data_IF_291558170003
#
_entry.id   IF_291558170003
#
_cell.length_a   1.000
_cell.length_b   1.000
_cell.length_c   1.000
_cell.angle_alpha   90.00
_cell.angle_beta   90.00
_cell.angle_gamma   90.00
#
_symmetry.space_group_name_H-M   'P 1'
#
loop_
_entity.id
_entity.type
_entity.pdbx_description
1 polymer ?
#
# COMPACT_ATOMS: atom_id res chain seq x y z
N UNK A 1 -0.22 -8.75 -1.59
CA UNK A 1 -0.85 -9.80 -2.25
C UNK A 1 -2.43 -9.35 -2.12
N UNK A 2 -2.82 -8.79 -0.62
CA UNK A 2 -4.01 -8.33 -0.87
C UNK A 2 -4.49 -6.84 -1.53
N UNK A 3 -4.28 -5.91 -1.94
CA UNK A 3 -4.29 -5.27 -2.59
C UNK A 3 -5.04 -5.60 -4.31
N UNK A 4 -4.52 -6.86 -4.97
CA UNK A 4 -4.57 -6.79 -5.97
C UNK A 4 -5.85 -8.05 -5.99
N UNK A 5 -5.98 -8.66 -4.45
CA UNK A 5 -7.18 -9.76 -4.64
C UNK A 5 -8.92 -9.24 -4.78
N UNK A 6 -8.76 -8.06 -4.35
CA UNK A 6 -9.94 -7.51 -4.18
C UNK A 6 -10.73 -7.17 -5.71
N UNK A 7 -9.70 -6.09 -6.37
CA UNK A 7 -10.07 -5.92 -7.92
C UNK A 7 -10.40 -6.73 -8.69
N UNK A 8 -9.93 -8.02 -8.68
CA UNK A 8 -10.00 -9.06 -8.84
C UNK A 8 -11.11 -10.02 -8.53
N UNK A 9 -10.94 -9.98 -7.52
CA UNK A 9 -12.53 -10.98 -7.01
C UNK A 9 -13.81 -10.47 -7.24
N UNK A 10 -14.02 -9.17 -7.53
CA UNK A 10 -15.22 -8.47 -7.99
C UNK A 10 -15.37 -8.97 -9.38
N UNK A 11 -14.53 -9.61 -10.21
CA UNK A 11 -14.38 -10.16 -11.83
C UNK A 11 -14.79 -11.40 -11.85
N UNK A 12 -15.25 -12.26 -10.65
CA UNK A 12 -15.57 -13.78 -10.59
C UNK A 12 -16.98 -13.94 -10.35
N UNK A 13 -18.00 -14.90 -11.06
CA UNK A 13 -18.79 -14.93 -11.55
C UNK A 13 -19.33 -15.88 -10.05
N UNK A 14 -18.79 -16.54 -9.39
CA UNK A 14 -19.12 -17.08 -8.26
C UNK A 14 -19.02 -16.35 -6.84
N UNK A 15 -18.18 -15.48 -6.87
CA UNK A 15 -18.39 -14.71 -5.38
C UNK A 15 -18.91 -13.62 -6.10
N UNK A 16 -19.57 -12.75 -6.50
CA UNK A 16 -20.99 -12.20 -7.10
C UNK A 16 -22.30 -13.23 -6.65
N UNK A 17 -22.54 -14.08 -7.09
CA UNK A 17 -23.58 -14.80 -6.99
C UNK A 17 -23.78 -15.59 -5.34
N UNK A 18 -22.99 -15.93 -4.84
CA UNK A 18 -22.67 -16.14 -3.34
C UNK A 18 -22.17 -14.95 -2.47
N UNK A 19 -22.70 -14.01 -2.55
CA UNK A 19 -21.96 -12.48 -1.86
C UNK A 19 -23.78 -11.63 -2.23
N UNK A 20 -24.09 -12.02 -3.15
CA UNK A 20 -25.04 -11.34 -3.96
C UNK A 20 -24.34 -9.92 -3.97
N UNK A 21 -23.62 -9.78 -4.40
CA UNK A 21 -23.17 -8.34 -5.19
C UNK A 21 -23.08 -8.02 -6.25
N UNK A 22 -22.91 -7.08 -6.74
CA UNK A 22 -22.67 -6.50 -8.29
C UNK A 22 -21.38 -7.00 -9.28
N UNK A 23 -20.38 -5.81 -9.87
CA UNK A 23 -19.23 -5.49 -10.20
C UNK A 23 -19.24 -4.04 -10.04
N UNK A 24 -20.07 -3.31 -9.25
CA UNK A 24 -19.76 -1.95 -8.65
C UNK A 24 -21.24 -1.69 -7.74
N UNK A 25 -20.67 -0.90 -6.82
CA UNK A 25 -21.92 -0.85 -5.64
C UNK A 25 -21.42 -0.80 -4.30
N UNK A 26 -22.31 -0.27 -3.86
CA UNK A 26 -21.73 0.10 -1.97
C UNK A 26 -21.86 -1.52 -1.06
N UNK A 27 -21.85 -2.50 -1.85
CA UNK A 27 -22.32 -4.11 -1.15
C UNK A 27 -20.58 -4.51 -1.18
N UNK A 28 -19.88 -4.31 -2.66
CA UNK A 28 -18.39 -4.31 -3.04
C UNK A 28 -18.00 -3.76 -2.18
N UNK A 29 -18.13 -2.31 -2.35
CA UNK A 29 -17.35 -1.27 -1.96
C UNK A 29 -17.38 -0.87 -0.69
N UNK A 30 -18.01 -1.59 0.24
CA UNK A 30 -17.80 -2.02 1.40
C UNK A 30 -16.77 -3.04 2.00
N UNK A 31 -17.07 -4.06 1.28
CA UNK A 31 -16.23 -4.89 1.15
C UNK A 31 -14.67 -4.62 1.24
N UNK A 32 -14.59 -4.04 -0.01
CA UNK A 32 -13.00 -3.71 -0.34
C UNK A 32 -12.35 -2.44 0.41
N UNK A 33 -13.63 -1.59 0.80
CA UNK A 33 -13.14 -0.16 2.29
C UNK A 33 -13.23 -0.93 3.51
N UNK A 34 -13.24 -2.09 3.86
CA UNK A 34 -13.68 -2.86 5.18
C UNK A 34 -12.01 -2.89 5.60
N UNK A 35 -10.88 -3.26 4.76
CA UNK A 35 -9.11 -2.98 4.85
C UNK A 35 -8.87 -1.55 5.46
N UNK A 36 -9.17 -0.84 4.63
CA UNK A 36 -9.20 0.31 4.88
C UNK A 36 -9.51 1.33 6.32
N UNK A 37 -10.68 0.71 6.73
CA UNK A 37 -10.92 0.83 8.18
C UNK A 37 -9.97 0.48 9.17
N UNK A 38 -9.51 -0.88 9.59
CA UNK A 38 -8.97 -1.85 9.72
C UNK A 38 -7.52 -0.98 9.91
N UNK A 39 -6.63 -1.03 8.84
CA UNK A 39 -5.73 -0.13 8.28
C UNK A 39 -5.60 1.02 9.50
N UNK A 40 -6.92 2.04 9.41
CA UNK A 40 -6.70 3.21 9.78
C UNK A 40 -6.60 2.89 11.27
N UNK A 41 -7.26 2.25 11.95
CA UNK A 41 -7.86 1.96 13.60
C UNK A 41 -6.16 0.76 13.77
N UNK A 42 -5.77 0.52 13.05
CA UNK A 42 -4.82 -0.15 13.30
C UNK A 42 -2.92 1.09 13.69
N UNK A 43 -3.32 1.88 12.91
CA UNK A 43 -2.41 3.01 12.84
C UNK A 43 -1.97 3.78 14.23
N UNK A 44 -3.09 3.61 14.43
CA UNK A 44 -3.19 4.52 15.94
C UNK A 44 -2.83 3.25 17.09
N UNK A 45 -2.07 2.42 16.93
CA UNK A 45 -1.51 1.24 18.29
C UNK A 45 -0.05 1.17 17.60
N UNK A 46 0.30 1.70 16.51
CA UNK A 46 1.99 1.81 16.20
C UNK A 46 2.76 1.86 17.49
N UNK A 47 2.57 2.84 18.93
CA UNK A 47 3.13 2.43 19.76
C UNK A 47 3.45 1.12 20.69
N UNK A 48 2.93 0.50 20.04
CA UNK A 48 2.99 -1.29 20.51
C UNK A 48 4.36 -1.49 19.70
N UNK A 49 4.92 -1.12 18.80
CA UNK A 49 6.57 -1.51 18.70
C UNK A 49 7.43 -1.37 19.80
N UNK A 50 7.07 -0.27 20.68
CA UNK A 50 7.94 0.48 21.38
C UNK A 50 7.44 -0.44 22.97
N UNK A 51 6.73 -0.80 22.80
CA UNK A 51 6.10 -2.09 24.07
C UNK A 51 6.68 -3.19 24.16
N UNK A 52 6.21 -3.84 22.97
CA UNK A 52 6.24 -5.27 22.63
C UNK A 52 7.67 -5.72 21.93
N UNK A 53 8.40 -4.60 21.35
CA UNK A 53 9.31 -5.13 20.26
C UNK A 53 9.00 -5.07 18.84
N UNK A 54 10.06 -4.94 18.08
CA UNK A 54 9.51 -5.13 16.69
C UNK A 54 9.39 -6.08 16.01
N UNK A 55 10.09 -7.45 16.40
CA UNK A 55 10.13 -8.80 16.13
C UNK A 55 8.39 -9.37 17.18
N UNK A 56 8.68 -8.91 17.85
CA UNK A 56 7.00 -9.36 18.33
C UNK A 56 5.58 -8.64 17.83
N UNK A 57 5.74 -7.52 17.60
CA UNK A 57 4.58 -7.15 16.62
C UNK A 57 4.47 -7.22 15.11
N UNK A 58 5.64 -7.96 14.58
CA UNK A 58 5.52 -8.30 13.26
C UNK A 58 5.14 -9.80 13.86
N UNK A 59 5.36 -10.84 14.41
CA UNK A 59 4.84 -12.12 14.55
C UNK A 59 3.46 -11.58 15.12
N UNK A 60 2.71 -11.16 15.80
CA UNK A 60 1.23 -10.19 16.45
C UNK A 60 0.54 -9.95 14.30
N UNK A 61 1.08 -9.02 13.75
CA UNK A 61 0.74 -8.84 12.62
C UNK A 61 0.28 -9.49 12.02
N UNK A 62 1.37 -10.37 11.43
CA UNK A 62 1.14 -11.93 10.60
C UNK A 62 0.46 -12.51 11.18
N UNK A 63 0.28 -12.92 12.57
CA UNK A 63 -0.70 -14.32 12.80
C UNK A 63 -1.95 -13.65 12.65
N UNK A 64 -2.48 -12.58 13.03
CA UNK A 64 -3.88 -11.50 13.09
C UNK A 64 -3.71 -11.89 11.31
N UNK A 65 -3.29 -11.63 10.36
CA UNK A 65 -3.47 -11.98 9.10
C UNK A 65 -3.75 -13.15 9.01
N UNK A 66 -3.13 -14.46 9.23
CA UNK A 66 -3.58 -15.51 8.84
C UNK A 66 -5.19 -16.12 9.66
N UNK A 67 -5.22 -15.09 10.64
CA UNK A 67 -6.65 -15.50 11.40
C UNK A 67 -7.82 -14.70 10.39
N UNK A 68 -7.61 -13.78 9.48
CA UNK A 68 -8.43 -12.79 8.74
C UNK A 68 -8.60 -14.12 7.48
N UNK A 69 -7.75 -14.31 6.85
CA UNK A 69 -7.73 -14.91 6.43
C UNK A 69 -8.07 -16.54 5.86
N UNK A 70 -8.27 -16.68 7.26
CA UNK A 70 -9.15 -18.34 7.53
C UNK A 70 -10.41 -17.99 7.43
N UNK A 71 -10.67 -16.58 8.17
CA UNK A 71 -11.89 -16.32 8.41
C UNK A 71 -12.72 -15.69 7.31
N UNK A 72 -12.04 -15.36 6.24
CA UNK A 72 -12.28 -14.47 4.52
C UNK A 72 -12.40 -16.40 4.13
N UNK A 73 -11.77 -16.99 4.01
CA UNK A 73 -12.00 -18.34 3.16
C UNK A 73 -13.15 -19.31 3.79
N UNK A 74 -13.39 -18.98 4.90
CA UNK A 74 -14.90 -19.78 5.59
C UNK A 74 -16.08 -18.58 5.46
N UNK A 75 -16.14 -17.77 4.96
CA UNK A 75 -16.55 -16.70 4.94
C UNK A 75 -18.14 -17.32 4.81
N UNK A 76 -19.59 -17.09 5.51
CA UNK A 76 -20.72 -18.01 4.76
C UNK A 76 -21.56 -16.52 4.70
N UNK A 77 -21.20 -15.41 5.17
CA UNK A 77 -21.48 -14.41 4.78
C UNK A 77 -21.08 -13.21 4.77
N UNK A 78 -21.84 -11.89 3.71
CA UNK A 78 -20.99 -10.58 3.65
C UNK A 78 -20.41 -10.12 4.77
N UNK A 79 -21.13 -10.44 5.72
CA UNK A 79 -20.81 -9.35 7.41
C UNK A 79 -19.46 -10.37 8.11
N UNK A 80 -19.54 -11.40 7.44
CA UNK A 80 -17.54 -12.23 7.67
C UNK A 80 -16.97 -12.36 7.41
N UNK A 81 -16.67 -11.28 5.32
CA UNK A 81 -16.08 -11.54 4.98
C UNK A 81 -15.44 -9.84 5.22
N UNK A 82 -16.63 -9.11 5.67
CA UNK A 82 -15.98 -7.70 5.98
C UNK A 82 -15.44 -7.82 7.10
N UNK A 83 -16.06 -8.46 7.88
CA UNK A 83 -14.58 -8.37 9.00
C UNK A 83 -13.46 -9.08 9.11
N UNK A 84 -14.17 -10.32 8.77
CA UNK A 84 -12.32 -10.75 7.94
C UNK A 84 -11.15 -9.38 7.90
N UNK A 85 -12.21 -8.58 6.63
CA UNK A 85 -11.04 -7.41 5.88
C UNK A 85 -10.66 -6.80 7.01
N UNK A 86 -11.60 -6.08 7.84
CA UNK A 86 -11.24 -5.32 8.68
C UNK A 86 -9.71 -5.95 9.85
N UNK A 87 -9.88 -7.40 10.33
CA UNK A 87 -9.09 -7.78 11.28
C UNK A 87 -8.05 -7.88 9.88
N UNK A 88 -8.10 -8.39 9.07
CA UNK A 88 -6.79 -8.10 8.01
C UNK A 88 -5.81 -7.11 7.94
N UNK A 89 -6.84 -5.95 7.63
CA UNK A 89 -6.45 -4.78 8.02
C UNK A 89 -5.36 -4.38 9.00
N UNK A 90 -6.07 -4.55 9.85
CA UNK A 90 -5.47 -4.51 11.43
C UNK A 90 -4.37 -5.21 11.40
N UNK A 91 -3.74 -6.13 11.02
CA UNK A 91 -2.29 -6.95 10.86
C UNK A 91 -1.59 -6.92 9.84
N UNK A 92 -2.25 -5.93 8.94
CA UNK A 92 -1.30 -5.66 7.34
C UNK A 92 -0.66 -4.41 7.89
N UNK A 93 -1.31 -3.35 8.69
CA UNK A 93 -0.74 -1.98 8.87
C UNK A 93 0.03 -2.11 10.32
N UNK A 94 0.05 -2.82 11.20
CA UNK A 94 1.07 -3.36 12.12
C UNK A 94 2.37 -3.92 11.42
N UNK A 95 1.86 -5.17 10.42
CA UNK A 95 3.37 -5.56 9.41
C UNK A 95 3.88 -4.59 8.79
N UNK A 96 3.26 -3.68 7.95
CA UNK A 96 3.75 -3.70 6.98
C UNK A 96 4.09 -1.55 7.82
N UNK A 97 4.39 -1.38 9.06
CA UNK A 97 4.85 -0.39 9.38
C UNK A 97 5.94 -0.89 10.18
N UNK A 98 6.19 -2.00 10.55
CA UNK A 98 7.13 -2.82 12.02
C UNK A 98 7.89 -3.22 10.58
N UNK A 99 7.79 -4.06 9.44
CA UNK A 99 8.48 -4.18 8.18
C UNK A 99 9.67 -3.54 8.12
N UNK A 100 9.36 -2.08 7.45
CA UNK A 100 10.94 -1.49 7.18
C UNK A 100 11.53 -0.75 8.39
N UNK A 101 11.25 -0.37 9.51
CA UNK A 101 11.50 0.10 10.74
C UNK A 101 12.54 -1.03 11.03
N UNK A 102 12.09 -2.12 11.33
CA UNK A 102 13.05 -3.70 11.67
C UNK A 102 14.01 -3.70 10.60
N UNK A 103 14.05 -3.64 9.38
CA UNK A 103 14.95 -3.34 8.52
C UNK A 103 15.75 -2.23 8.18
N UNK A 104 15.47 -1.51 8.76
CA UNK A 104 16.23 -0.31 8.75
C UNK A 104 17.32 -0.38 9.98
N UNK A 105 16.76 -0.89 10.72
CA UNK A 105 17.35 -0.89 12.59
C UNK A 105 18.87 -1.92 12.22
N UNK A 106 18.37 -2.95 11.53
CA UNK A 106 19.49 -3.73 11.73
C UNK A 106 20.26 -4.00 10.43
N UNK A 107 19.90 -3.29 9.00
CA UNK A 107 20.75 -3.35 8.21
C UNK A 107 22.17 -2.57 8.11
N UNK A 108 22.92 -2.91 8.00
CA UNK A 108 24.17 -1.59 7.59
C UNK A 108 24.19 -0.54 7.30
N UNK A 109 24.36 0.80 7.66
CA UNK A 109 24.28 1.96 7.41
C UNK A 109 24.52 2.40 5.72
N UNK A 110 25.39 1.19 4.91
CA UNK A 110 26.09 1.68 3.70
C UNK A 110 24.73 0.65 2.29
N UNK A 111 24.09 -0.32 3.52
CA UNK A 111 23.06 -1.19 2.38
C UNK A 111 21.54 -0.70 3.21
N UNK A 112 21.01 -0.25 4.04
CA UNK A 112 20.31 0.33 4.54
C UNK A 112 18.65 0.46 3.30
N UNK A 113 19.57 1.23 2.76
CA UNK A 113 18.77 1.95 1.60
C UNK A 113 17.84 0.55 0.85
N UNK A 114 19.05 -0.29 0.04
CA UNK A 114 18.70 -0.75 -0.80
C UNK A 114 17.74 -2.33 -0.06
N UNK A 115 18.17 -2.64 1.47
CA UNK A 115 17.32 -3.55 1.95
C UNK A 115 15.83 -3.31 2.60
N UNK A 116 15.36 -1.93 2.64
CA UNK A 116 14.29 -1.16 2.81
C UNK A 116 13.43 -1.25 0.95
N UNK A 117 14.21 -0.89 0.11
CA UNK A 117 13.88 -0.64 -0.97
C UNK A 117 13.23 -2.10 -1.49
N UNK A 118 13.93 -3.44 -1.30
CA UNK A 118 13.64 -4.54 -1.88
C UNK A 118 12.26 -5.26 -0.64
N UNK A 119 12.17 -4.79 0.36
CA UNK A 119 11.04 -5.23 1.10
C UNK A 119 9.89 -4.38 0.68
N UNK A 120 9.80 -3.10 0.02
CA UNK A 120 8.71 -2.49 -0.63
C UNK A 120 8.47 -3.36 -1.93
N UNK A 121 9.56 -3.47 -2.58
CA UNK A 121 9.21 -4.63 -4.10
C UNK A 121 8.24 -5.97 -3.67
N UNK A 122 8.61 -6.38 -2.67
CA UNK A 122 8.11 -7.83 -2.29
C UNK A 122 6.19 -7.17 -2.20
N UNK A 123 5.94 -6.28 -2.01
CA UNK A 123 4.61 -5.47 -2.15
C UNK A 123 4.16 -5.97 -3.60
N UNK A 124 4.66 -5.11 -4.73
CA UNK A 124 4.80 -5.96 -6.22
C UNK A 124 4.45 -7.03 -6.63
N UNK A 125 5.49 -7.70 -6.33
CA UNK A 125 5.72 -9.39 -6.41
C UNK A 125 4.77 -9.85 -5.84
N UNK A 126 4.12 -9.80 -4.49
CA UNK A 126 2.49 -9.99 -4.11
C UNK A 126 1.62 -10.42 -4.67
N UNK A 127 1.62 -8.97 -5.28
CA UNK A 127 0.06 -8.53 -5.96
C UNK A 127 0.79 -9.06 -7.76
N UNK A 128 1.64 -9.23 -8.48
CA UNK A 128 1.88 -9.90 -8.97
C UNK A 128 1.44 -11.73 -9.15
N UNK A 129 2.08 -12.45 -7.99
CA UNK A 129 1.32 -13.98 -8.17
C UNK A 129 0.23 -13.85 -7.32
N UNK A 130 -0.89 -13.34 -6.77
CA UNK A 130 -2.14 -13.26 -6.17
C UNK A 130 -2.88 -12.75 -7.25
N UNK A 131 -2.39 -12.05 -8.77
CA UNK A 131 -2.91 -11.95 -9.76
C UNK A 131 -3.22 -13.43 -10.66
N UNK A 132 -2.04 -13.97 -10.66
CA UNK A 132 -2.11 -15.20 -11.64
C UNK A 132 -2.51 -16.07 -10.89
N UNK A 133 -2.84 -16.26 -9.55
CA UNK A 133 -3.40 -17.63 -8.90
C UNK A 133 -5.23 -17.35 -9.09
N UNK A 134 -5.46 -15.96 -9.17
CA UNK A 134 -6.79 -15.60 -9.65
C UNK A 134 -7.33 -15.87 -10.90
N UNK A 135 -6.23 -16.18 -11.57
CA UNK A 135 -6.67 -16.25 -13.26
C UNK A 135 -6.83 -17.33 -13.04
N UNK A 136 -5.85 -18.18 -12.92
CA UNK A 136 -5.52 -19.68 -12.67
C UNK A 136 -7.00 -20.41 -11.99
N UNK A 137 -7.63 -19.60 -10.51
CA UNK A 137 -8.59 -19.93 -9.98
C UNK A 137 -10.17 -19.44 -11.12
N UNK A 138 -10.16 -18.89 -11.85
CA UNK A 138 -11.14 -18.81 -12.78
C UNK A 138 -11.52 -19.56 -13.76
N UNK A 139 -10.44 -20.47 -14.11
CA UNK A 139 -10.65 -21.78 -14.99
C UNK A 139 -11.62 -22.98 -13.77
N UNK A 140 -11.78 -22.81 -12.25
CA UNK A 140 -12.10 -23.65 -11.53
C UNK A 140 -13.20 -23.37 -11.63
N UNK A 141 -14.74 -24.06 -11.82
CA UNK A 141 -16.13 -23.55 -11.44
C UNK A 141 -16.78 -23.97 -10.16
N UNK A 142 -17.17 -23.22 -9.67
CA UNK A 142 -17.44 -23.32 -8.29
C UNK A 142 -17.41 -22.17 -6.97
N UNK A 143 -17.90 -22.21 -5.60
CA UNK A 143 -17.40 -21.65 -4.90
C UNK A 143 -15.62 -21.47 -4.68
N UNK A 144 -14.82 -23.00 -4.75
CA UNK A 144 -13.60 -22.70 -4.83
C UNK A 144 -12.58 -21.94 -5.67
N UNK A 145 -13.19 -21.23 -6.51
CA UNK A 145 -12.24 -20.15 -7.10
C UNK A 145 -12.23 -18.82 -7.14
N UNK A 146 -12.98 -18.39 -6.06
CA UNK A 146 -12.75 -17.28 -4.95
C UNK A 146 -12.15 -17.74 -3.98
N UNK A 147 -12.72 -18.83 -2.96
CA UNK A 147 -11.63 -19.47 -1.60
C UNK A 147 -10.15 -19.90 -1.97
N UNK A 148 -9.81 -20.65 -3.15
CA UNK A 148 -8.73 -20.80 -3.07
C UNK A 148 -7.50 -19.67 -3.24
N UNK A 149 -7.79 -18.78 -3.97
CA UNK A 149 -7.07 -17.25 -3.99
C UNK A 149 -6.82 -17.13 -2.08
N UNK A 150 -7.76 -17.18 -1.37
CA UNK A 150 -8.03 -16.36 -0.18
C UNK A 150 -7.15 -17.72 0.55
N UNK A 151 -6.93 -19.14 0.49
CA UNK A 151 -5.92 -20.21 0.94
C UNK A 151 -4.67 -19.56 0.66
N UNK A 152 -4.63 -19.86 -0.27
CA UNK A 152 -2.94 -19.46 -1.20
C UNK A 152 -2.74 -18.06 -0.25
N UNK A 153 -3.16 -17.22 -0.27
CA UNK A 153 -2.99 -15.90 0.37
C UNK A 153 -2.15 -15.95 2.32
N UNK A 154 -2.68 -17.31 2.74
CA UNK A 154 -2.20 -17.33 3.71
C UNK A 154 -0.82 -18.00 4.36
N UNK A 155 -0.19 -18.24 3.22
CA UNK A 155 1.22 -19.02 2.77
C UNK A 155 2.29 -17.87 3.11
N UNK A 156 2.35 -16.81 2.59
CA UNK A 156 3.44 -15.69 3.19
C UNK A 156 3.43 -15.22 4.39
N UNK A 157 2.21 -14.42 4.98
CA UNK A 157 2.42 -14.31 6.57
C UNK A 157 2.09 -15.74 7.44
N UNK A 158 1.84 -16.61 6.87
CA UNK A 158 2.20 -17.82 7.95
C UNK A 158 3.75 -18.06 8.06
N UNK A 159 4.05 -18.19 6.40
CA UNK A 159 6.12 -17.94 6.62
C UNK A 159 6.70 -17.33 7.76
N UNK A 160 6.30 -16.16 7.39
CA UNK A 160 6.98 -14.92 8.52
C UNK A 160 6.62 -14.78 9.81
N UNK A 161 5.21 -15.12 10.38
CA UNK A 161 4.72 -15.74 11.73
C UNK A 161 5.85 -17.25 12.06
N UNK A 162 6.53 -18.04 11.20
CA UNK A 162 6.73 -19.23 11.91
C UNK A 162 8.29 -18.84 11.54
N UNK A 163 8.64 -17.77 11.27
CA UNK A 163 9.90 -17.68 10.66
C UNK A 163 10.90 -16.83 11.70
N UNK A 164 9.94 -15.63 11.62
CA UNK A 164 10.21 -14.76 12.45
C UNK A 164 10.91 -14.72 14.00
N UNK A 165 10.41 -15.44 14.45
CA UNK A 165 11.36 -16.18 16.18
C UNK A 165 12.28 -16.72 15.78
N UNK A 166 12.46 -17.85 15.36
CA UNK A 166 13.43 -18.76 15.26
C UNK A 166 14.64 -17.71 14.50
N UNK A 167 14.55 -17.02 13.49
CA UNK A 167 15.64 -16.98 12.09
C UNK A 167 16.38 -15.40 12.52
N UNK A 168 15.35 -14.54 13.32
CA UNK A 168 15.80 -12.61 13.78
C UNK A 168 15.94 -12.50 14.78
N UNK A 169 17.10 -11.50 15.05
CA UNK A 169 17.31 -11.08 16.25
C UNK A 169 16.37 -10.10 16.58
N UNK A 170 16.20 -9.65 17.80
CA UNK A 170 15.36 -8.44 18.55
C UNK A 170 16.29 -7.05 17.72
N UNK A 171 15.64 -6.28 17.49
CA UNK A 171 15.88 -4.67 16.84
C UNK A 171 17.21 -3.95 18.36
N UNK A 172 18.43 -4.12 17.58
CA UNK A 172 19.48 -3.43 18.46
C UNK A 172 18.74 -1.93 19.24
N UNK A 173 18.16 -1.45 18.47
CA UNK A 173 17.68 -0.05 18.89
C UNK A 173 16.65 -0.48 20.14
N UNK A 174 15.36 -1.55 19.96
CA UNK A 174 15.08 -1.88 20.70
C UNK A 174 15.19 -2.30 22.17
N UNK A 175 16.58 -2.94 22.12
CA UNK A 175 17.20 -3.45 23.59
C UNK A 175 17.85 -2.56 23.80
N UNK A 176 18.83 -1.40 23.34
CA UNK A 176 18.87 -0.42 24.11
C UNK A 176 17.99 0.30 24.58
N UNK A 177 16.81 0.64 24.06
CA UNK A 177 15.89 1.20 24.65
C UNK A 177 14.81 0.94 26.04
N UNK A 178 14.93 -0.61 26.16
CA UNK A 178 15.28 -1.80 27.05
C UNK A 178 15.86 -1.76 28.63
N UNK A 179 17.13 -1.01 27.99
CA UNK A 179 18.41 -1.09 28.84
C UNK A 179 19.00 -2.56 29.19
N UNK A 180 18.79 -3.56 27.90
CA UNK A 180 19.69 -4.50 27.34
C UNK A 180 20.90 -4.56 26.30
N UNK A 181 21.71 -3.89 27.12
CA UNK A 181 23.04 -3.35 26.12
C UNK A 181 24.10 -4.16 25.80
N UNK A 182 24.19 -5.37 26.58
CA UNK A 182 24.68 -6.45 26.22
C UNK A 182 24.05 -7.26 25.47
N UNK A 183 22.69 -7.63 24.50
CA UNK A 183 21.69 -7.90 23.76
C UNK A 183 22.23 -7.67 22.43
N UNK A 184 22.08 -5.99 22.82
CA UNK A 184 22.45 -5.20 21.51
C UNK A 184 23.53 -5.66 20.90
N UNK A 185 24.84 -5.15 21.95
CA UNK A 185 26.38 -5.60 21.14
C UNK A 185 26.26 -6.89 20.72
N UNK A 186 25.61 -7.98 21.48
CA UNK A 186 25.97 -9.41 20.02
C UNK A 186 24.93 -9.64 19.04
N UNK A 187 23.80 -8.35 18.75
CA UNK A 187 23.56 -8.52 17.94
C UNK A 187 24.31 -7.73 16.55
N UNK A 188 24.81 -6.54 17.81
CA UNK A 188 25.83 -5.73 16.53
C UNK A 188 26.50 -5.97 16.05
N UNK A 189 27.45 -6.95 16.83
CA UNK A 189 28.99 -7.81 16.87
C UNK A 189 28.48 -9.23 15.54
N UNK A 190 27.12 -9.44 15.60
CA UNK A 190 26.96 -11.09 14.85
C UNK A 190 26.66 -9.99 13.27
N UNK A 191 26.41 -8.83 13.16
CA UNK A 191 26.08 -8.40 11.87
C UNK A 191 26.93 -7.20 11.00
N UNK A 192 27.02 -6.45 11.75
CA UNK A 192 27.98 -5.73 11.44
C UNK A 192 29.61 -5.61 11.58
N UNK A 193 29.94 -6.78 12.52
CA UNK A 193 31.62 -6.80 12.56
C UNK A 193 31.67 -7.89 12.06
N UNK A 194 33.16 -8.42 11.23
CA UNK A 194 33.88 -9.08 10.41
C UNK A 194 34.21 -10.54 11.77
N UNK A 195 34.63 -9.85 12.36
CA UNK A 195 35.23 -10.40 13.92
C UNK A 195 34.50 -11.22 14.92
N UNK A 196 32.98 -10.83 14.91
CA UNK A 196 31.75 -11.34 15.32
C UNK A 196 31.99 -10.78 17.02
N UNK A 197 33.16 -9.65 17.37
CA UNK A 197 33.63 -9.69 18.91
C UNK A 197 33.19 -8.55 19.15
N UNK A 198 32.50 -8.78 20.48
CA UNK A 198 31.30 -8.03 20.84
C UNK A 198 32.19 -7.04 21.81
N UNK A 199 33.45 -6.80 21.89
CA UNK A 199 34.19 -5.52 21.85
C UNK A 199 34.94 -4.47 21.05
N UNK A 200 34.46 -4.89 19.83
CA UNK A 200 34.96 -4.08 18.89
C UNK A 200 34.83 -2.72 18.93
N UNK A 201 35.50 -1.90 18.40
CA UNK A 201 35.19 -0.38 18.88
C UNK A 201 34.04 0.18 17.90
N UNK A 202 34.07 -0.41 16.54
CA UNK A 202 32.49 -0.17 16.36
C UNK A 202 31.47 -0.26 16.84
N UNK A 203 31.28 -1.38 17.66
CA UNK A 203 30.18 -2.38 18.14
C UNK A 203 29.74 -0.66 19.61
N UNK A 204 30.87 -0.80 20.03
CA UNK A 204 31.13 0.43 20.90
C UNK A 204 30.33 1.87 20.86
N UNK A 205 30.80 2.11 19.73
CA UNK A 205 30.64 3.55 18.63
C UNK A 205 28.97 3.06 18.33
N UNK A 206 28.66 2.39 17.66
CA UNK A 206 27.45 2.47 17.09
C UNK A 206 26.53 1.92 18.73
N UNK A 207 26.73 1.67 19.88
CA UNK A 207 25.68 1.70 21.16
C UNK A 207 25.78 3.24 21.31
N UNK A 208 26.88 3.73 21.62
CA UNK A 208 26.93 5.51 22.34
C UNK A 208 25.84 6.12 21.25
N UNK A 209 26.27 5.65 19.56
CA UNK A 209 25.41 6.55 18.66
C UNK A 209 23.74 6.58 18.98
N UNK A 210 23.71 5.29 18.88
CA UNK A 210 22.31 5.19 19.39
C UNK A 210 21.48 5.58 21.22
N UNK A 211 22.32 5.40 21.95
CA UNK A 211 21.80 6.07 22.89
C UNK A 211 22.18 7.46 23.25
N UNK A 212 22.71 8.21 22.49
CA UNK A 212 22.45 9.76 22.40
C UNK A 212 21.18 9.91 21.17
N UNK A 213 21.30 9.19 20.07
CA UNK A 213 19.86 9.28 19.55
C UNK A 213 18.44 8.95 20.17
N UNK A 214 18.43 8.40 21.24
CA UNK A 214 17.29 8.20 22.02
C UNK A 214 17.27 9.21 23.28
N UNK A 215 18.25 9.42 23.98
CA UNK A 215 18.61 10.86 24.62
C UNK A 215 18.24 12.18 24.13
N UNK A 216 18.51 12.26 22.66
CA UNK A 216 18.35 13.61 22.23
C UNK A 216 16.44 13.57 21.93
N UNK A 217 15.90 12.93 21.98
CA UNK A 217 14.78 12.56 21.53
C UNK A 217 14.03 12.29 22.61
N UNK A 218 13.51 13.96 23.26
CA UNK A 218 13.14 13.66 25.01
C UNK A 218 11.23 14.07 24.99
N UNK A 219 10.73 13.61 23.65
CA UNK A 219 9.27 13.54 23.23
C UNK A 219 8.81 11.95 23.91
N UNK A 220 7.82 12.42 24.67
CA UNK A 220 7.16 10.62 24.69
C UNK A 220 6.27 10.18 23.41
N UNK A 221 6.74 8.98 23.16
CA UNK A 221 6.03 7.76 22.20
C UNK A 221 4.39 8.70 21.56
N UNK A 222 3.75 9.23 22.34
CA UNK A 222 2.23 9.48 22.42
C UNK A 222 2.39 10.76 22.58
N UNK A 223 2.80 11.38 22.39
CA UNK A 223 3.26 13.30 22.22
C UNK A 223 3.06 13.55 20.97
N UNK A 224 2.17 13.53 20.26
CA UNK A 224 2.08 14.13 18.58
C UNK A 224 1.85 15.76 18.91
N UNK A 225 1.76 16.69 19.94
CA UNK A 225 2.03 18.16 20.31
C UNK A 225 2.86 18.30 19.47
N UNK A 226 4.18 17.92 19.70
CA UNK A 226 5.28 18.52 18.39
C UNK A 226 5.22 18.77 17.85
N UNK A 227 4.16 17.94 16.76
CA UNK A 227 3.89 18.46 15.33
C UNK A 227 2.68 19.36 15.02
N UNK A 228 2.41 19.80 16.07
CA UNK A 228 1.40 21.03 15.77
C UNK A 228 2.16 22.53 16.47
N UNK A 229 2.95 21.98 17.52
CA UNK A 229 3.38 23.38 18.33
C UNK A 229 4.01 24.62 17.66
N UNK A 230 4.73 23.85 16.82
CA UNK A 230 5.49 25.05 15.87
C UNK A 230 4.97 25.94 14.50
N UNK A 231 4.60 26.70 14.00
CA UNK A 231 4.35 27.29 12.96
C UNK A 231 5.28 26.91 11.66
N UNK A 232 6.14 26.27 11.76
CA UNK A 232 7.26 25.22 10.67
C UNK A 232 6.48 24.21 10.64
N UNK A 233 6.58 23.51 12.09
CA UNK A 233 5.89 21.98 11.48
C UNK A 233 3.97 21.99 11.50
N UNK A 234 3.35 23.08 11.98
CA UNK A 234 1.84 23.18 11.00
C UNK A 234 2.03 22.83 9.32
N UNK A 235 3.39 24.05 8.81
CA UNK A 235 2.72 24.08 7.62
C UNK A 235 3.45 22.85 6.83
N UNK A 236 4.33 22.27 7.71
CA UNK A 236 4.91 20.76 7.30
C UNK A 236 4.11 19.50 6.77
N UNK A 237 3.14 19.55 8.46
CA UNK A 237 1.83 18.72 8.32
C UNK A 237 1.22 18.68 7.35
N UNK A 238 0.44 20.00 7.39
CA UNK A 238 -0.77 20.72 6.12
C UNK A 238 -0.19 19.94 4.59
N UNK A 239 1.21 20.08 4.30
CA UNK A 239 1.62 19.83 2.91
C UNK A 239 1.51 18.43 3.06
N UNK A 240 1.74 17.30 4.30
CA UNK A 240 1.69 16.07 4.15
C UNK A 240 0.95 15.72 3.81
N UNK A 241 -0.57 16.23 4.78
CA UNK A 241 -1.92 15.92 4.20
C UNK A 241 -2.04 16.28 2.90
N UNK A 242 -2.10 17.46 2.52
CA UNK A 242 -2.30 17.70 1.38
C UNK A 242 -1.90 16.51 0.13
N UNK A 243 -0.53 16.13 0.40
CA UNK A 243 -0.06 15.03 -0.29
C UNK A 243 -0.66 13.61 -0.32
N UNK A 244 -1.00 13.59 0.84
CA UNK A 244 -2.02 12.37 0.94
C UNK A 244 -3.25 12.23 0.32
N UNK A 245 -3.87 13.44 0.47
CA UNK A 245 -5.38 13.64 -0.36
C UNK A 245 -4.67 13.46 -2.27
N UNK A 246 -3.75 13.94 -2.68
CA UNK A 246 -3.18 14.10 -4.25
C UNK A 246 -3.25 12.47 -4.37
N UNK A 247 -2.65 11.54 -3.32
CA UNK A 247 -2.17 10.43 -3.81
C UNK A 247 -3.37 9.47 -3.77
N UNK A 248 -4.42 9.97 -2.76
CA UNK A 248 -5.71 8.92 -2.98
C UNK A 248 -6.50 9.40 -3.52
N UNK A 249 -6.37 10.26 -4.67
CA UNK A 249 -7.58 10.79 -5.03
C UNK A 249 -7.01 11.27 -6.26
N UNK A 250 -5.79 10.91 -6.94
CA UNK A 250 -5.48 10.51 -8.29
C UNK A 250 -6.31 9.55 -9.07
N UNK A 251 -7.02 8.87 -8.93
CA UNK A 251 -7.91 8.04 -9.98
C UNK A 251 -7.32 6.60 -9.45
N UNK A 252 -6.04 6.17 -9.16
CA UNK A 252 -5.54 5.05 -9.09
C UNK A 252 -6.07 4.27 -8.82
N UNK A 253 -6.43 4.43 -7.14
CA UNK A 253 -7.27 3.39 -6.56
C UNK A 253 -8.43 2.94 -7.25
N UNK A 254 -9.16 3.78 -8.23
CA UNK A 254 -10.26 3.90 -8.42
C UNK A 254 -10.00 2.48 -10.02
N UNK A 255 -9.12 2.61 -10.64
CA UNK A 255 -8.30 1.55 -11.80
C UNK A 255 -8.03 0.37 -11.13
N UNK A 256 -7.08 0.48 -10.21
CA UNK A 256 -6.66 -0.63 -9.35
C UNK A 256 -8.04 -1.76 -8.54
N UNK A 257 -8.84 -1.02 -8.07
CA UNK A 257 -10.08 -1.64 -7.66
C UNK A 257 -11.35 -2.10 -8.30
N UNK A 258 -11.52 -0.59 -9.41
CA UNK A 258 -12.99 -0.97 -10.14
C UNK A 258 -12.92 -1.44 -11.09
N UNK A 259 -11.18 -1.78 -11.94
CA UNK A 259 -11.09 -2.19 -13.39
C UNK A 259 -12.15 -3.50 -14.07
N UNK A 260 -12.49 -4.00 -13.38
CA UNK A 260 -13.71 -5.38 -13.55
C UNK A 260 -14.71 -4.30 -14.25
N UNK A 261 -15.69 -3.44 -13.37
CA UNK A 261 -16.54 -2.33 -13.67
C UNK A 261 -16.21 -1.39 -14.71
N UNK A 262 -14.75 -1.02 -15.09
CA UNK A 262 -15.04 0.02 -15.92
C UNK A 262 -14.28 -1.20 -17.71
N UNK A 263 -13.72 -2.17 -17.34
CA UNK A 263 -13.82 -3.17 -18.54
C UNK A 263 -15.31 -3.34 -19.36
N UNK A 264 -15.84 -3.68 -17.92
CA UNK A 264 -17.82 -3.62 -18.42
C UNK A 264 -18.12 -2.83 -19.43
N UNK A 265 -18.35 -1.48 -18.67
CA UNK A 265 -18.38 -0.55 -19.45
C UNK A 265 -17.99 -0.13 -20.65
N UNK A 266 -17.04 -0.83 -21.05
CA UNK A 266 -16.26 -0.82 -22.66
C UNK A 266 -16.88 -2.21 -22.97
N UNK A 267 -17.65 -3.09 -22.41
CA UNK A 267 -18.24 -4.35 -23.30
C UNK A 267 -17.25 -5.53 -23.16
N UNK A 268 -16.35 -5.28 -22.76
CA UNK A 268 -15.31 -6.88 -22.41
C UNK A 268 -15.89 -7.51 -20.63
N UNK A 269 -16.58 -8.12 -21.07
CA UNK A 269 -17.59 -9.00 -19.86
C UNK A 269 -17.29 -10.34 -19.61
N UNK A 270 -16.08 -10.81 -20.34
CA UNK A 270 -15.96 -11.93 -20.25
C UNK A 270 -14.29 -11.94 -18.70
N UNK A 271 -14.85 -12.68 -17.51
CA UNK A 271 -13.95 -12.73 -16.29
C UNK A 271 -12.63 -13.13 -16.71
N UNK A 272 -12.33 -13.81 -17.77
CA UNK A 272 -10.63 -14.24 -18.16
C UNK A 272 -10.03 -13.11 -18.62
N UNK A 273 -10.81 -12.62 -19.40
CA UNK A 273 -10.30 -11.73 -20.34
C UNK A 273 -9.53 -10.43 -19.22
N UNK A 274 -10.76 -9.76 -18.33
CA UNK A 274 -10.62 -8.89 -17.29
C UNK A 274 -9.64 -8.97 -16.52
N UNK A 275 -9.52 -10.31 -15.89
CA UNK A 275 -7.99 -11.01 -14.80
C UNK A 275 -7.04 -10.90 -15.63
N UNK A 276 -6.65 -11.52 -17.05
CA UNK A 276 -5.79 -11.40 -17.97
C UNK A 276 -5.19 -10.03 -17.90
N UNK A 277 -5.81 -9.38 -17.97
CA UNK A 277 -5.60 -7.02 -18.11
C UNK A 277 -5.66 -6.98 -16.90
N UNK A 278 -5.78 -7.24 -15.88
CA UNK A 278 -5.46 -6.79 -14.51
C UNK A 278 -3.59 -7.79 -14.63
N UNK A 279 -3.40 -9.00 -15.10
CA UNK A 279 -2.29 -9.33 -14.64
C UNK A 279 -1.10 -8.58 -15.30
N UNK A 280 -1.59 -8.52 -16.56
CA UNK A 280 -0.60 -7.74 -17.56
C UNK A 280 -0.31 -6.23 -16.99
N UNK A 281 -1.27 -5.14 -16.47
CA UNK A 281 -1.48 -4.25 -16.04
C UNK A 281 -0.34 -4.10 -14.42
N UNK A 282 -0.41 -5.25 -13.71
CA UNK A 282 0.16 -5.19 -12.44
C UNK A 282 1.34 -5.28 -12.71
N UNK A 283 2.23 -6.39 -13.58
CA UNK A 283 3.37 -6.13 -14.30
C UNK A 283 3.91 -5.29 -14.52
N UNK A 284 2.97 -4.35 -15.63
CA UNK A 284 3.74 -3.37 -16.89
C UNK A 284 3.82 -2.66 -15.34
N UNK A 285 2.92 -2.33 -14.44
CA UNK A 285 3.47 -0.81 -13.40
C UNK A 285 4.48 -1.73 -12.63
N UNK A 286 4.72 -2.81 -12.09
CA UNK A 286 5.42 -3.14 -11.73
C UNK A 286 7.44 -2.99 -12.41
N UNK A 287 7.25 -3.34 -13.13
CA UNK A 287 8.37 -2.84 -14.69
C UNK A 287 9.21 -1.17 -14.26
N UNK A 288 7.39 -0.58 -14.43
CA UNK A 288 7.94 0.69 -14.68
C UNK A 288 8.05 1.27 -13.22
N UNK A 289 8.16 0.74 -12.08
CA UNK A 289 8.33 0.99 -10.98
C UNK A 289 9.94 1.08 -10.46
N UNK A 290 10.34 -0.46 -11.11
CA UNK A 290 11.64 -0.02 -10.84
C UNK A 290 12.56 0.88 -11.62
N UNK A 291 11.64 1.07 -12.71
CA UNK A 291 12.60 2.40 -13.61
C UNK A 291 12.25 3.73 -13.13
N UNK A 292 11.03 3.57 -12.52
CA UNK A 292 10.84 5.07 -12.29
C UNK A 292 12.02 5.51 -11.03
N UNK A 293 12.20 4.51 -9.80
CA UNK A 293 13.11 4.29 -9.30
C UNK A 293 14.86 4.80 -9.39
N UNK A 294 14.88 4.70 -10.68
CA UNK A 294 16.09 5.36 -11.25
C UNK A 294 16.01 6.49 -11.83
N UNK A 295 15.02 6.82 -11.76
CA UNK A 295 14.60 8.62 -12.56
C UNK A 295 14.89 9.48 -11.34
N UNK A 296 14.10 8.76 -10.12
CA UNK A 296 13.92 9.84 -9.33
C UNK A 296 15.10 10.96 -8.62
N UNK A 297 15.72 9.69 -8.03
CA UNK A 297 17.25 10.34 -8.02
C UNK A 297 18.22 11.86 -8.69
N UNK A 298 17.58 11.94 -10.35
CA UNK A 298 18.03 12.84 -11.05
C UNK A 298 16.94 13.95 -11.53
N UNK A 299 16.25 13.85 -11.11
CA UNK A 299 15.04 14.73 -10.93
C UNK A 299 14.43 15.66 -9.92
N UNK A 300 14.30 17.03 -10.20
CA UNK A 300 13.44 17.81 -8.91
C UNK A 300 12.26 17.43 -8.46
N UNK A 301 11.62 17.03 -7.09
CA UNK A 301 10.58 16.57 -6.88
C UNK A 301 9.34 17.52 -7.14
N UNK A 302 9.13 18.69 -7.14
CA UNK A 302 8.61 19.74 -8.23
C UNK A 302 7.75 19.11 -9.23
N UNK A 303 9.23 18.75 -9.83
CA UNK A 303 8.63 18.66 -11.53
C UNK A 303 8.28 17.42 -11.39
N UNK A 304 8.50 16.68 -10.93
CA UNK A 304 7.97 15.06 -11.18
C UNK A 304 6.86 14.98 -10.51
N UNK A 305 6.10 15.62 -9.48
CA UNK A 305 4.80 15.69 -8.88
C UNK A 305 3.93 16.50 -10.16
N UNK A 306 4.56 17.67 -10.62
CA UNK A 306 3.75 18.40 -10.99
C UNK A 306 3.83 17.39 -13.07
N UNK A 307 4.60 16.92 -12.94
CA UNK A 307 4.60 16.01 -14.45
C UNK A 307 3.46 14.46 -14.25
N UNK A 308 3.92 14.28 -13.52
CA UNK A 308 2.58 13.17 -12.67
C UNK A 308 0.76 13.60 -12.88
N UNK A 309 0.62 14.66 -12.17
CA UNK A 309 -0.84 15.32 -12.35
C UNK A 309 -0.97 15.68 -14.03
N UNK A 310 -0.02 16.18 -14.46
CA UNK A 310 -0.08 16.32 -15.85
C UNK A 310 -0.58 15.41 -16.47
N UNK A 311 0.13 13.94 -16.38
CA UNK A 311 0.13 12.74 -17.45
C UNK A 311 -0.87 11.85 -17.09
N UNK A 312 -1.55 12.17 -15.69
CA UNK A 312 -2.97 11.61 -15.16
C UNK A 312 -3.80 12.30 -15.58
N UNK A 313 -3.88 13.36 -15.88
CA UNK A 313 -4.87 14.60 -16.44
C UNK A 313 -5.10 14.11 -17.57
N UNK A 314 -4.14 13.86 -18.75
CA UNK A 314 -4.13 13.77 -19.94
C UNK A 314 -4.83 12.22 -20.21
N UNK A 315 -3.86 11.73 -19.59
CA UNK A 315 -4.90 9.36 -19.76
C UNK A 315 -6.15 9.84 -18.68
N UNK A 316 -6.32 10.26 -18.25
CA UNK A 316 -8.27 10.23 -17.23
C UNK A 316 -9.00 10.93 -18.43
N UNK A 317 -8.22 11.93 -19.09
CA UNK A 317 -9.06 12.63 -20.50
C UNK A 317 -9.37 11.92 -21.38
N UNK A 318 -8.40 11.37 -21.66
CA UNK A 318 -8.59 10.36 -22.85
C UNK A 318 -9.51 9.04 -22.63
N UNK A 319 -8.99 8.84 -21.54
CA UNK A 319 -10.38 7.84 -21.23
C UNK A 319 -11.76 7.90 -21.13
N UNK A 320 -11.55 9.61 -20.70
CA UNK A 320 -13.17 10.22 -20.35
C UNK A 320 -14.10 10.16 -21.39
N UNK A 321 -13.10 10.45 -22.35
CA UNK A 321 -13.65 10.59 -24.41
C UNK A 321 -13.92 9.35 -24.73
N UNK A 322 -12.70 8.40 -24.67
CA UNK A 322 -13.11 6.94 -25.33
C UNK A 322 -14.17 6.09 -25.06
N UNK A 323 -14.40 6.37 -23.52
CA UNK A 323 -15.57 5.73 -22.98
C UNK A 323 -17.15 5.80 -23.15
N UNK A 324 -17.07 7.81 -23.53
CA UNK A 324 -17.81 8.53 -23.30
C UNK A 324 -18.23 8.31 -25.14
N UNK A 325 -17.14 8.11 -25.89
CA UNK A 325 -17.62 7.91 -27.29
C UNK A 325 -18.10 5.91 -27.52
N UNK A 326 -17.64 5.25 -26.64
CA UNK A 326 -17.89 3.65 -26.92
C UNK A 326 -19.88 3.78 -26.12
N UNK A 327 -19.89 4.51 -25.56
CA UNK A 327 -21.30 4.48 -24.69
C UNK A 327 -22.30 4.76 -25.94
N UNK A 328 -21.52 6.13 -26.68
CA UNK A 328 -22.57 6.39 -27.52
C UNK A 328 -22.85 5.64 -28.96
N UNK A 329 -21.70 4.45 -29.05
CA UNK A 329 -21.95 3.20 -30.11
C UNK A 329 -20.60 3.68 -31.08
N UNK A 330 -20.32 4.73 -30.96
CA UNK A 330 -19.27 5.24 -32.44
C UNK A 330 -17.98 4.15 -31.75
N UNK A 331 -17.89 3.82 -33.02
CA UNK A 331 -16.34 2.63 -33.07
C UNK A 331 -16.08 1.80 -32.05
N UNK A 332 -17.27 1.56 -31.27
CA UNK A 332 -16.95 0.25 -30.36
C UNK A 332 -15.56 -0.57 -30.12
N UNK A 333 -15.39 -1.62 -30.96
CA UNK A 333 -14.28 -1.80 -31.11
C UNK A 333 -13.04 -1.28 -30.61
N UNK A 334 -12.67 0.04 -31.26
CA UNK A 334 -11.11 0.41 -31.51
C UNK A 334 -11.48 0.92 -30.22
N UNK A 335 -12.57 1.97 -29.69
CA UNK A 335 -12.66 2.69 -28.51
C UNK A 335 -12.28 1.83 -27.23
N UNK A 336 -12.70 0.39 -27.56
CA UNK A 336 -12.67 -0.20 -26.33
C UNK A 336 -11.04 -0.54 -26.21
N UNK A 337 -10.15 -0.89 -27.01
CA UNK A 337 -9.16 -0.84 -27.58
C UNK A 337 -8.29 0.37 -26.61
N UNK A 338 -8.74 1.44 -27.11
CA UNK A 338 -8.48 2.39 -26.66
C UNK A 338 -8.36 2.65 -25.48
N UNK A 339 -9.09 2.66 -24.90
CA UNK A 339 -9.52 3.02 -23.30
C UNK A 339 -8.26 1.52 -22.75
N UNK A 340 -8.52 0.15 -23.01
CA UNK A 340 -7.43 -0.57 -22.40
C UNK A 340 -6.02 0.21 -22.37
N UNK A 341 -5.75 0.40 -23.65
CA UNK A 341 -4.14 1.01 -23.97
C UNK A 341 -4.19 2.37 -22.63
N UNK A 342 -4.92 2.91 -22.71
CA UNK A 342 -4.75 4.49 -22.05
C UNK A 342 -4.92 4.21 -20.52
N UNK A 343 -5.68 2.82 -20.07
CA UNK A 343 -5.53 2.28 -18.57
C UNK A 343 -4.29 1.97 -18.42
N UNK A 344 -3.16 1.15 -19.34
CA UNK A 344 -2.00 0.50 -19.80
C UNK A 344 -1.12 1.33 -18.98
N UNK A 345 -0.81 3.07 -19.95
CA UNK A 345 -0.06 3.47 -19.76
C UNK A 345 -0.61 4.64 -18.73
N UNK A 346 -1.55 4.82 -18.42
CA UNK A 346 -1.81 5.68 -17.21
C UNK A 346 -1.27 4.78 -15.84
N UNK A 347 -1.51 3.35 -15.72
CA UNK A 347 -0.75 2.62 -14.71
C UNK A 347 1.08 2.38 -14.58
N UNK A 348 1.39 2.32 -16.02
CA UNK A 348 2.92 2.73 -16.38
C UNK A 348 3.36 3.97 -15.75
N UNK A 349 2.81 5.10 -16.26
CA UNK A 349 2.91 6.24 -15.69
C UNK A 349 2.83 6.57 -14.02
N UNK A 350 1.91 6.01 -13.63
CA UNK A 350 1.41 5.77 -12.32
C UNK A 350 2.85 5.73 -11.58
N UNK A 351 3.28 3.77 -11.73
CA UNK A 351 4.60 2.83 -11.31
C UNK A 351 5.85 4.24 -11.48
N UNK A 352 5.74 5.09 -12.91
CA UNK A 352 7.06 5.54 -13.10
C UNK A 352 7.65 6.93 -12.15
N UNK A 353 6.31 7.39 -11.60
CA UNK A 353 6.38 8.99 -11.22
C UNK A 353 5.81 8.91 -10.03
N UNK A 354 4.09 8.15 -9.45
CA UNK A 354 3.73 8.45 -8.01
C UNK A 354 4.10 7.71 -7.40
N UNK A 355 4.41 6.28 -7.19
CA UNK A 355 5.07 5.15 -6.67
C UNK A 355 5.95 5.23 -6.11
N UNK A 356 7.23 5.85 -6.72
CA UNK A 356 8.26 5.87 -6.12
C UNK A 356 8.36 7.25 -4.95
N UNK A 357 7.64 8.01 -5.41
CA UNK A 357 7.49 9.57 -4.51
C UNK A 357 6.59 9.38 -3.55
N UNK A 358 6.15 8.42 -3.39
CA UNK A 358 4.47 8.06 -2.44
C UNK A 358 5.75 7.71 -0.85
N UNK A 359 6.81 7.23 -0.87
CA UNK A 359 7.53 7.06 0.33
C UNK A 359 8.62 7.98 0.77
N UNK A 360 9.15 8.87 -0.50
CA UNK A 360 10.13 9.41 -0.45
C UNK A 360 9.67 11.12 0.39
N UNK A 361 9.30 11.65 -0.59
CA UNK A 361 8.10 12.64 -0.18
C UNK A 361 8.21 13.33 0.95
N UNK A 362 7.16 12.31 2.06
CA UNK A 362 6.68 12.54 3.12
C UNK A 362 8.21 12.37 3.90
N UNK A 363 8.90 11.84 3.94
CA UNK A 363 10.42 11.37 4.79
C UNK A 363 11.09 12.64 4.51
N UNK A 364 11.33 13.42 3.42
CA UNK A 364 12.14 14.45 2.82
C UNK A 364 11.83 15.78 3.70
N UNK A 365 10.03 15.75 3.88
CA UNK A 365 10.07 17.38 4.17
C UNK A 365 9.29 16.89 5.77
N UNK A 366 9.50 16.19 6.40
CA UNK A 366 9.57 15.74 7.82
C UNK A 366 11.14 16.22 8.60
N UNK A 367 11.38 16.95 9.82
CA UNK A 367 12.14 16.93 10.24
C UNK A 367 13.00 15.60 11.01
N UNK A 368 14.15 15.45 10.79
CA UNK A 368 14.83 13.53 11.54
C UNK A 368 13.80 13.57 12.87
N UNK A 369 13.88 14.62 13.55
CA UNK A 369 12.81 14.09 15.14
C UNK A 369 11.66 13.85 15.10
N UNK A 370 11.25 13.99 14.03
CA UNK A 370 9.43 14.32 14.00
C UNK A 370 8.97 13.14 12.57
N UNK A 371 9.92 12.84 12.02
CA UNK A 371 9.38 11.81 10.77
C UNK A 371 8.87 10.80 10.87
N UNK A 372 9.00 9.83 12.00
CA UNK A 372 8.34 8.82 12.78
C UNK A 372 7.14 8.68 12.81
N UNK A 373 6.86 10.30 13.78
CA UNK A 373 5.61 10.86 14.24
C UNK A 373 4.37 11.05 12.68
N UNK A 374 5.23 11.88 12.62
CA UNK A 374 4.47 12.12 10.77
C UNK A 374 4.32 11.53 9.68
N UNK A 375 4.88 10.48 9.62
CA UNK A 375 4.48 9.08 8.94
C UNK A 375 3.22 8.52 8.89
N UNK A 376 3.16 8.38 10.82
CA UNK A 376 2.22 7.61 11.35
C UNK A 376 1.01 8.36 10.72
N UNK A 377 0.94 9.40 11.12
CA UNK A 377 -0.42 10.52 10.63
C UNK A 377 -0.51 10.40 9.04
N UNK A 378 0.58 10.54 8.36
CA UNK A 378 0.67 10.47 7.24
C UNK A 378 -0.38 9.38 6.48
N UNK A 379 -0.16 8.24 7.36
CA UNK A 379 -0.69 6.50 6.71
C UNK A 379 -1.81 6.68 7.70
N UNK A 380 -2.33 7.38 8.66
CA UNK A 380 -3.84 7.21 9.11
C UNK A 380 -4.55 8.32 8.11
N UNK A 381 -4.41 9.24 7.67
CA UNK A 381 -4.90 9.83 6.88
C UNK A 381 -4.97 8.87 5.26
N UNK A 382 -4.16 8.72 5.05
CA UNK A 382 -4.20 7.96 3.70
C UNK A 382 -4.91 7.00 3.55
N UNK A 383 -5.10 6.18 4.51
CA UNK A 383 -5.79 5.01 5.01
C UNK A 383 -7.55 5.54 5.16
N UNK A 384 -7.89 6.95 5.51
CA UNK A 384 -9.08 7.39 6.32
C UNK A 384 -9.56 8.07 4.47
N UNK A 385 -8.86 8.91 3.63
CA UNK A 385 -8.93 8.71 2.61
C UNK A 385 -9.13 7.61 1.46
N UNK A 386 -8.64 6.99 1.76
CA UNK A 386 -8.82 5.44 0.91
C UNK A 386 -9.99 4.92 1.01
N UNK A 387 -10.49 5.04 2.27
CA UNK A 387 -12.12 4.36 2.79
C UNK A 387 -12.93 5.27 2.16
N UNK A 388 -12.75 6.70 2.23
CA UNK A 388 -13.55 7.72 1.68
C UNK A 388 -13.81 7.47 0.17
N UNK A 389 -12.60 7.03 -0.57
CA UNK A 389 -12.86 7.11 -2.38
C UNK A 389 -12.79 5.70 -2.37
N UNK A 390 -12.36 4.68 -1.85
CA UNK A 390 -13.09 3.44 -2.26
C UNK A 390 -14.33 3.59 -2.17
N UNK A 391 -15.12 3.21 -1.18
CA UNK A 391 -16.54 3.46 -0.62
C UNK A 391 -17.30 4.59 -2.00
N UNK A 392 -16.84 6.03 -1.93
CA UNK A 392 -17.62 6.87 -2.88
C UNK A 392 -17.65 6.43 -4.51
N UNK A 393 -16.17 6.00 -4.61
CA UNK A 393 -16.31 5.81 -6.16
C UNK A 393 -17.17 4.51 -6.74
N UNK A 394 -17.32 3.46 -5.42
CA UNK A 394 -18.04 2.13 -6.11
C UNK A 394 -19.50 2.46 -5.97
N UNK A 395 -19.82 3.56 -5.31
CA UNK A 395 -21.39 4.02 -5.95
C UNK A 395 -21.60 5.20 -6.75
N UNK A 396 -20.33 5.80 -7.09
CA UNK A 396 -20.40 7.19 -8.23
C UNK A 396 -20.64 6.17 -9.77
N UNK A 397 -19.17 5.06 -9.74
CA UNK A 397 -19.58 4.18 -10.62
C UNK A 397 -20.73 3.55 -11.15
N UNK A 398 -21.25 3.27 -9.99
CA UNK A 398 -22.69 2.82 -10.11
C UNK A 398 -23.89 3.21 -10.97
N UNK A 399 -23.50 4.70 -10.43
CA UNK A 399 -25.13 5.66 -10.54
C UNK A 399 -24.26 6.77 -11.82
N UNK A 400 -23.10 6.52 -12.09
CA UNK A 400 -22.62 7.83 -13.27
C UNK A 400 -21.80 7.41 -14.51
N UNK A 401 -21.57 6.56 -14.15
CA UNK A 401 -20.49 5.21 -15.15
C UNK A 401 -19.14 6.38 -14.99
N UNK A 402 -18.95 6.25 -16.66
CA UNK A 402 -18.12 6.97 -17.48
C UNK A 402 -17.68 8.18 -16.73
N UNK A 403 -18.68 8.96 -16.55
CA UNK A 403 -18.13 10.47 -15.91
C UNK A 403 -17.99 10.86 -14.37
N UNK A 404 -17.63 9.45 -13.74
CA UNK A 404 -17.02 9.89 -12.74
C UNK A 404 -15.01 10.21 -13.01
N UNK A 405 -15.14 9.77 -14.25
CA UNK A 405 -13.41 10.60 -14.35
C UNK A 405 -13.02 12.13 -14.38
N UNK A 406 -14.35 12.77 -14.66
CA UNK A 406 -14.42 13.90 -14.49
C UNK A 406 -14.23 14.88 -13.15
N UNK A 407 -14.86 13.42 -11.90
CA UNK A 407 -14.26 14.29 -10.60
C UNK A 407 -12.56 14.42 -10.49
N UNK A 408 -12.56 12.87 -10.74
CA UNK A 408 -10.67 12.93 -10.88
C UNK A 408 -10.09 13.73 -11.45
N UNK A 409 -10.27 14.19 -12.72
CA UNK A 409 -9.60 15.29 -13.36
C UNK A 409 -9.43 17.12 -12.70
N UNK A 410 -10.88 16.49 -12.16
CA UNK A 410 -11.40 17.94 -11.40
C UNK A 410 -9.81 18.72 -10.39
N UNK A 411 -10.44 17.33 -9.46
CA UNK A 411 -9.37 17.11 -8.49
C UNK A 411 -7.49 17.55 -8.64
N UNK A 412 -7.05 16.42 -9.94
CA UNK A 412 -6.06 16.68 -9.68
C UNK A 412 -5.54 17.88 -10.70
N UNK A 413 -6.51 18.70 -11.43
CA UNK A 413 -6.21 20.13 -11.86
C UNK A 413 -5.96 21.05 -10.62
N UNK A 414 -7.16 21.13 -9.67
CA UNK A 414 -6.80 21.72 -8.33
C UNK A 414 -5.56 21.45 -7.45
N UNK A 415 -5.04 20.44 -7.73
CA UNK A 415 -3.57 20.23 -7.00
C UNK A 415 -2.66 20.35 -7.87
N UNK A 416 -2.51 20.57 -9.26
CA UNK A 416 -1.68 21.09 -10.10
C UNK A 416 -1.48 22.79 -9.61
N UNK A 417 -2.67 23.16 -9.89
CA UNK A 417 -2.46 25.03 -9.25
C UNK A 417 -1.97 25.07 -7.97
N UNK A 418 -2.07 24.49 -7.35
CA UNK A 418 -1.39 24.39 -5.59
C UNK A 418 -0.15 24.09 -5.64
N UNK A 419 -0.05 22.93 -6.60
CA UNK A 419 1.95 22.54 -6.89
C UNK A 419 2.71 23.58 -7.60
N UNK A 420 1.84 24.67 -8.07
CA UNK A 420 2.45 26.42 -8.65
C UNK A 420 2.63 27.43 -7.34
#
# INVERSE_FOLDING_TARGET
MDGSIIGSMASLPAFREYFNVGTSGSGIAIIIAGMSIGNAVASIFQWTSDLIGRRGVTWLGNSIIVISCVIQAAAPNNICMILGRVIGGAGCSLSATVGPMYISEIAPASHRGMAVGLFCSCYSIGAIAIACVILGGSYMTGDWSWRMPMIVQIIPPLTVALLVYPLTPESRRYLVYKGQINNAKKVIALYHTSSEDIEDPIVTAEIDQIQHSIESVDSKPWDFSTLWKTKSARYRLLLIFLYAFIQQCNGTGMLGYYLPGILTLVGITNSQQQLAINVGMTVASYLSTLAGALIIDRVTRRFLLASTLIVFIFFLSLMSVTDGLFANGIAKNAMGILTIVAIYLFQISNGLLSSTLHSVYPTEVLHYSQCAKGMGLYSFFQNCLGFAMTYGVGELLAKIEWKTYFMFIAIDLVFLYLTW
#
